data_IF_726770821232
#
_entry.id   IF_726770821232
#
_cell.length_a   1.000
_cell.length_b   1.000
_cell.length_c   1.000
_cell.angle_alpha   90.00
_cell.angle_beta   90.00
_cell.angle_gamma   90.00
#
_symmetry.space_group_name_H-M   'P 1'
#
loop_
_entity.id
_entity.type
_entity.pdbx_description
1 polymer ?
#
# COMPACT_ATOMS: atom_id res chain seq x y z
N UNK A 1 -12.22 55.85 54.47
CA UNK A 1 -11.13 56.03 53.61
C UNK A 1 -11.02 54.04 53.71
N UNK A 2 -11.16 53.11 52.94
CA UNK A 2 -9.82 52.39 52.29
C UNK A 2 -9.33 51.48 52.83
N UNK A 3 -9.50 49.93 52.54
CA UNK A 3 -9.57 48.88 50.84
C UNK A 3 -9.98 48.23 51.53
N UNK A 4 -10.92 47.41 50.62
CA UNK A 4 -11.35 46.15 50.41
C UNK A 4 -9.85 45.00 49.82
N UNK A 5 -9.16 44.23 49.97
CA UNK A 5 -8.34 43.32 49.73
C UNK A 5 -8.73 42.03 49.15
N UNK A 6 -9.38 41.70 48.08
CA UNK A 6 -9.96 40.31 47.61
C UNK A 6 -9.05 39.51 47.09
N UNK A 7 -8.97 38.29 47.69
CA UNK A 7 -7.81 37.97 47.31
C UNK A 7 -8.04 36.70 46.17
N UNK A 8 -7.20 36.82 45.18
CA UNK A 8 -7.53 36.59 43.91
C UNK A 8 -7.30 35.19 43.62
N UNK A 9 -8.20 34.56 43.35
CA UNK A 9 -7.96 33.22 42.61
C UNK A 9 -6.57 32.63 41.68
N UNK A 10 -5.76 32.18 42.06
CA UNK A 10 -4.82 31.46 41.04
C UNK A 10 -5.56 29.72 40.62
N UNK A 11 -6.21 29.54 40.08
CA UNK A 11 -6.21 28.32 39.51
C UNK A 11 -5.47 28.20 38.56
N UNK A 12 -4.49 27.80 39.04
CA UNK A 12 -3.19 26.99 37.85
C UNK A 12 -3.89 25.83 37.01
N UNK A 13 -4.52 25.83 35.80
CA UNK A 13 -4.48 24.43 34.68
C UNK A 13 -3.46 24.14 33.95
N UNK A 14 -2.85 23.55 34.70
CA UNK A 14 -1.64 22.21 33.96
C UNK A 14 -2.29 21.65 33.16
N UNK A 15 -2.68 21.91 31.74
CA UNK A 15 -2.96 20.95 31.11
C UNK A 15 -2.04 20.01 30.55
N UNK A 16 -1.83 18.65 30.92
CA UNK A 16 -1.43 17.33 30.36
C UNK A 16 -1.57 17.64 29.28
N UNK A 17 -1.04 18.06 28.37
CA UNK A 17 -1.12 17.60 26.77
C UNK A 17 -0.48 16.64 27.29
N UNK A 18 -1.71 15.18 26.89
CA UNK A 18 -1.07 13.49 26.62
C UNK A 18 -0.41 13.41 25.30
N UNK A 19 0.90 13.49 24.71
CA UNK A 19 1.06 13.39 23.25
C UNK A 19 0.79 11.84 23.69
N UNK A 20 -0.05 12.08 22.56
CA UNK A 20 -0.69 10.45 21.77
C UNK A 20 1.01 9.92 21.52
N UNK A 21 1.44 8.60 22.38
CA UNK A 21 2.49 8.15 21.90
C UNK A 21 2.33 7.63 20.35
N UNK A 22 2.92 8.05 19.27
CA UNK A 22 2.92 7.32 17.98
C UNK A 22 3.30 6.42 18.03
N UNK A 23 2.36 4.96 18.29
CA UNK A 23 2.99 3.89 17.67
C UNK A 23 4.50 3.80 17.06
N UNK A 24 5.65 3.22 17.18
CA UNK A 24 6.23 2.95 16.56
C UNK A 24 6.08 2.01 14.89
N UNK A 25 6.19 2.76 13.73
CA UNK A 25 5.28 2.01 12.78
C UNK A 25 5.95 0.45 12.99
N UNK A 26 7.00 -0.47 13.81
CA UNK A 26 7.40 -1.04 13.95
C UNK A 26 6.74 -1.74 14.87
N UNK A 27 5.15 -1.73 15.18
CA UNK A 27 4.34 -2.41 15.79
C UNK A 27 3.39 -3.23 15.00
N UNK A 28 3.56 -2.73 13.84
CA UNK A 28 2.53 -3.05 12.70
C UNK A 28 3.08 -3.90 11.24
N UNK A 29 4.81 -4.09 11.48
CA UNK A 29 5.74 -5.03 10.53
C UNK A 29 6.29 -6.63 11.28
N UNK A 30 5.70 -7.80 11.04
CA UNK A 30 5.60 -8.59 11.71
C UNK A 30 6.75 -9.43 10.41
N UNK A 31 8.13 -10.51 10.41
CA UNK A 31 8.72 -11.03 9.56
C UNK A 31 8.18 -12.46 9.88
N UNK A 32 8.37 -13.40 8.04
CA UNK A 32 8.26 -14.71 8.00
C UNK A 32 10.07 -15.08 8.54
N UNK A 33 10.25 -16.10 9.24
CA UNK A 33 11.98 -16.22 9.18
C UNK A 33 12.96 -16.03 8.71
N UNK A 34 12.95 -16.23 7.23
CA UNK A 34 14.21 -16.07 6.21
C UNK A 34 13.93 -14.45 6.00
N UNK A 35 13.24 -13.37 6.31
CA UNK A 35 13.45 -12.25 6.20
C UNK A 35 14.32 -11.11 6.98
N UNK A 36 15.26 -10.99 6.92
CA UNK A 36 16.77 -10.22 7.69
C UNK A 36 16.02 -9.20 8.48
N UNK A 37 14.82 -8.26 8.09
CA UNK A 37 14.38 -6.72 8.45
C UNK A 37 14.28 -6.01 7.35
N UNK A 38 14.66 -4.78 8.23
CA UNK A 38 14.09 -3.91 6.88
C UNK A 38 15.61 -3.24 6.48
N UNK A 39 16.58 -3.20 7.17
CA UNK A 39 17.98 -2.45 6.76
C UNK A 39 18.48 -3.05 5.85
N UNK A 40 18.11 -3.41 4.81
CA UNK A 40 18.45 -3.50 3.13
C UNK A 40 17.65 -2.39 2.41
N UNK A 41 16.50 -2.40 2.98
CA UNK A 41 15.91 -1.16 1.93
C UNK A 41 15.77 0.15 2.14
N UNK A 42 15.76 0.58 0.84
CA UNK A 42 16.10 2.12 0.30
C UNK A 42 14.74 3.28 1.73
N UNK A 43 15.55 4.36 2.00
CA UNK A 43 14.60 5.34 2.90
C UNK A 43 12.75 5.33 2.22
N UNK A 44 13.03 5.36 0.71
CA UNK A 44 11.75 6.05 0.31
C UNK A 44 11.14 4.81 0.18
N UNK A 45 11.21 3.06 0.68
CA UNK A 45 10.46 1.69 0.39
C UNK A 45 9.99 1.86 1.95
N UNK A 46 11.13 1.97 2.77
CA UNK A 46 10.79 1.89 4.24
C UNK A 46 9.67 3.03 4.76
N UNK A 47 9.52 4.26 4.18
CA UNK A 47 8.43 5.57 3.92
C UNK A 47 7.27 5.05 3.64
N UNK A 48 7.50 4.24 1.98
CA UNK A 48 5.88 3.63 1.87
C UNK A 48 5.37 2.71 2.69
N UNK A 49 6.40 1.99 3.46
CA UNK A 49 6.21 0.50 4.42
C UNK A 49 5.02 1.35 5.84
N UNK A 50 6.22 2.07 6.16
CA UNK A 50 4.75 3.00 7.21
C UNK A 50 3.88 3.44 6.96
N UNK A 51 4.00 4.09 5.75
CA UNK A 51 2.74 5.07 5.53
C UNK A 51 1.76 3.90 5.09
N UNK A 52 1.52 2.94 4.08
CA UNK A 52 0.85 1.46 4.24
C UNK A 52 0.65 0.87 5.70
N UNK A 53 0.91 0.30 6.64
CA UNK A 53 0.80 -0.03 7.61
C UNK A 53 0.11 1.09 8.73
N UNK A 54 0.13 2.03 8.41
CA UNK A 54 -0.98 3.22 9.07
C UNK A 54 -2.14 3.21 8.61
N UNK A 55 -2.37 2.62 7.22
CA UNK A 55 -3.66 3.08 6.63
C UNK A 55 -4.50 1.53 6.91
N UNK A 56 -3.60 0.70 6.80
CA UNK A 56 -4.62 -0.82 6.50
C UNK A 56 -4.08 -2.03 7.99
N UNK A 57 -3.35 -1.64 9.00
CA UNK A 57 -2.79 -2.44 9.82
C UNK A 57 -1.59 -2.87 9.32
N UNK A 58 -1.56 -4.27 10.23
CA UNK A 58 -0.68 -4.58 10.42
C UNK A 58 -0.01 -5.86 8.87
N UNK A 59 0.87 -6.26 8.49
CA UNK A 59 1.35 -6.48 7.39
C UNK A 59 2.33 -7.92 7.95
N UNK A 60 2.55 -8.63 7.43
CA UNK A 60 3.43 -9.79 7.75
C UNK A 60 4.32 -9.58 6.13
N UNK A 61 5.70 -8.92 6.27
CA UNK A 61 6.56 -9.39 5.18
C UNK A 61 7.42 -10.67 5.26
N UNK A 62 6.72 -11.56 3.65
CA UNK A 62 7.42 -12.37 3.72
C UNK A 62 9.04 -12.33 2.60
N UNK A 63 8.99 -10.89 1.77
CA UNK A 63 10.65 -10.72 1.46
C UNK A 63 10.75 -9.44 1.24
N UNK A 64 12.32 -9.13 1.57
CA UNK A 64 12.89 -7.68 1.43
C UNK A 64 13.75 -8.43 0.10
N UNK A 65 15.31 -7.72 0.42
CA UNK A 65 16.52 -7.99 -0.56
C UNK A 65 16.97 -9.06 -0.54
N UNK A 66 16.67 -10.20 0.45
CA UNK A 66 16.93 -11.61 0.16
C UNK A 66 16.09 -12.33 -1.08
N UNK A 67 17.11 -13.69 -1.26
CA UNK A 67 16.32 -14.91 -2.38
C UNK A 67 17.03 -14.42 -3.68
N UNK A 68 16.01 -15.41 -4.71
CA UNK A 68 15.99 -15.12 -5.62
C UNK A 68 14.80 -14.70 -6.45
N UNK A 69 15.32 -13.26 -7.01
CA UNK A 69 14.34 -12.94 -7.57
C UNK A 69 14.30 -12.56 -9.32
N UNK A 70 13.29 -12.38 -10.01
CA UNK A 70 13.43 -12.02 -11.80
C UNK A 70 14.40 -11.31 -11.90
N UNK A 71 15.29 -11.21 -13.42
CA UNK A 71 16.08 -10.39 -13.74
C UNK A 71 15.43 -9.35 -13.72
N UNK A 72 16.30 -7.77 -13.39
CA UNK A 72 16.05 -6.51 -12.71
C UNK A 72 15.14 -6.23 -11.44
N UNK A 73 14.61 -6.96 -11.27
CA UNK A 73 13.84 -6.82 -9.86
C UNK A 73 14.09 -5.62 -8.75
N UNK A 74 13.20 -4.88 -8.78
CA UNK A 74 13.51 -3.81 -7.47
C UNK A 74 13.89 -4.33 -5.77
N UNK A 75 13.79 -5.98 -6.14
CA UNK A 75 13.94 -6.59 -4.54
C UNK A 75 15.68 -6.42 -4.58
N UNK A 76 16.50 -6.58 -5.67
CA UNK A 76 17.94 -6.33 -5.48
C UNK A 76 18.98 -4.97 -5.56
N UNK A 77 17.44 -4.06 -5.51
CA UNK A 77 18.05 -2.73 -5.34
C UNK A 77 17.61 -2.15 -3.87
N UNK A 78 16.90 -2.87 -2.91
CA UNK A 78 16.27 -2.12 -1.70
C UNK A 78 15.16 -1.73 -2.26
N UNK A 79 14.77 -1.68 -3.68
CA UNK A 79 13.57 -1.04 -4.01
C UNK A 79 11.80 -1.28 -3.72
N UNK A 80 11.84 -3.12 -3.20
CA UNK A 80 10.36 -3.68 -3.20
C UNK A 80 10.20 -4.38 -1.63
N UNK A 81 9.28 -5.17 -2.01
CA UNK A 81 8.50 -5.74 -0.23
C UNK A 81 7.60 -6.96 -0.93
N UNK A 82 7.64 -7.67 -0.69
CA UNK A 82 6.61 -8.79 -0.72
C UNK A 82 5.86 -9.18 0.64
N UNK A 83 4.81 -8.96 0.98
CA UNK A 83 4.15 -8.96 2.07
C UNK A 83 2.73 -9.79 2.22
N UNK A 84 2.22 -9.69 3.64
CA UNK A 84 0.49 -10.37 3.50
C UNK A 84 -0.02 -8.91 4.39
N UNK A 85 -1.07 -8.72 3.65
CA UNK A 85 -1.65 -7.63 4.63
C UNK A 85 -2.79 -8.84 5.74
N UNK A 86 -2.34 -8.55 7.01
CA UNK A 86 -3.08 -8.93 8.40
C UNK A 86 -4.76 -8.40 8.49
N UNK A 87 -4.57 -7.45 8.67
CA UNK A 87 -5.71 -7.06 9.17
C UNK A 87 -6.78 -6.41 8.05
N UNK A 88 -6.63 -5.96 6.48
CA UNK A 88 -6.97 -5.76 5.39
C UNK A 88 -7.27 -6.41 4.30
N UNK A 89 -7.95 -6.85 3.60
CA UNK A 89 -8.56 -7.48 2.29
C UNK A 89 -7.19 -6.82 1.72
N UNK A 90 -6.66 -8.36 0.88
CA UNK A 90 -6.05 -7.94 -0.65
C UNK A 90 -6.51 -6.31 -1.20
N UNK A 91 -7.60 -6.48 -1.78
CA UNK A 91 -8.66 -5.42 -2.83
C UNK A 91 -7.93 -3.83 -2.07
N UNK A 92 -8.84 -4.32 -0.70
CA UNK A 92 -8.28 -3.10 -0.16
C UNK A 92 -7.17 -2.37 0.36
N UNK A 93 -6.21 -3.29 0.52
CA UNK A 93 -4.51 -3.26 0.49
C UNK A 93 -4.11 -2.45 -0.94
N UNK A 94 -4.61 -2.87 -2.24
CA UNK A 94 -4.01 -2.56 -3.15
C UNK A 94 -4.71 -1.13 -3.46
N UNK A 95 -5.81 -1.16 -3.30
CA UNK A 95 -6.38 0.24 -3.86
C UNK A 95 -5.56 1.51 -2.80
N UNK A 96 -5.59 1.05 -1.56
CA UNK A 96 -4.45 2.03 -0.37
C UNK A 96 -3.37 2.04 -1.41
N UNK A 97 -2.15 1.23 -1.98
CA UNK A 97 -1.11 1.58 -2.68
C UNK A 97 -1.29 1.95 -3.72
N UNK A 98 -2.33 1.97 -4.60
CA UNK A 98 -2.65 2.85 -5.81
C UNK A 98 -2.78 4.41 -5.54
N UNK A 99 -3.16 4.78 -4.23
CA UNK A 99 -3.17 6.29 -3.66
C UNK A 99 -2.15 6.92 -3.37
N UNK A 100 -0.97 5.85 -3.45
CA UNK A 100 0.32 6.29 -2.64
C UNK A 100 1.21 7.03 -3.72
N UNK A 101 2.12 8.14 -3.86
CA UNK A 101 2.29 8.54 -4.62
C UNK A 101 3.82 8.19 -5.26
N UNK A 102 4.53 7.63 -4.35
CA UNK A 102 5.60 6.97 -3.43
C UNK A 102 5.68 5.55 -4.81
N UNK A 103 4.58 5.18 -4.78
CA UNK A 103 4.61 3.60 -5.11
C UNK A 103 4.75 3.38 -6.66
N UNK A 104 5.72 2.75 -7.45
CA UNK A 104 6.03 2.60 -8.60
C UNK A 104 5.46 1.30 -9.40
N UNK A 105 5.37 -0.05 -8.64
CA UNK A 105 4.74 -0.97 -9.26
C UNK A 105 3.97 -1.84 -8.10
N UNK A 106 3.23 -2.51 -8.16
CA UNK A 106 2.04 -3.15 -7.39
C UNK A 106 1.74 -4.71 -8.13
N UNK A 107 1.81 -5.46 -7.08
CA UNK A 107 1.38 -7.12 -7.39
C UNK A 107 0.91 -7.60 -6.90
N UNK A 108 -0.30 -8.89 -7.00
CA UNK A 108 -1.05 -9.69 -6.34
C UNK A 108 -0.89 -10.99 -6.96
N UNK A 109 -0.50 -11.77 -6.01
CA UNK A 109 -0.14 -13.27 -6.31
C UNK A 109 -1.66 -14.09 -5.94
N UNK A 110 -1.88 -15.39 -6.36
CA UNK A 110 -2.25 -16.06 -5.42
C UNK A 110 -2.25 -16.40 -3.80
N UNK A 111 -3.22 -16.74 -3.18
CA UNK A 111 -2.56 -16.91 -1.49
C UNK A 111 -2.28 -15.77 -0.75
N UNK A 112 -3.32 -14.60 -1.50
CA UNK A 112 -2.82 -13.14 -0.79
C UNK A 112 -1.46 -12.79 -0.69
N UNK A 113 -0.52 -12.81 -1.37
CA UNK A 113 0.70 -11.88 -1.01
C UNK A 113 0.68 -10.83 -2.09
N UNK A 114 0.94 -9.45 -1.81
CA UNK A 114 1.72 -8.55 -2.46
C UNK A 114 2.74 -8.54 -2.68
N UNK A 115 3.13 -7.88 -3.81
CA UNK A 115 4.68 -6.91 -3.98
C UNK A 115 4.11 -5.44 -4.49
N UNK A 116 5.03 -5.02 -3.84
CA UNK A 116 5.23 -3.43 -3.73
C UNK A 116 6.47 -3.11 -3.83
N UNK A 117 6.47 -1.68 -5.21
CA UNK A 117 8.27 -1.19 -5.06
C UNK A 117 7.79 0.07 -5.28
N UNK A 118 9.16 0.57 -4.88
CA UNK A 118 9.06 2.32 -5.15
C UNK A 118 10.31 2.71 -6.68
N UNK A 119 10.22 1.59 -7.32
CA UNK A 119 10.90 1.90 -8.67
C UNK A 119 10.53 2.73 -9.33
N UNK A 120 10.83 3.32 -11.15
CA UNK A 120 10.51 3.58 -12.12
C UNK A 120 9.11 3.27 -12.24
N UNK A 121 7.83 4.05 -12.24
CA UNK A 121 6.32 3.84 -12.21
C UNK A 121 6.06 3.00 -13.44
N UNK A 122 5.48 1.30 -13.04
CA UNK A 122 4.95 0.52 -14.36
C UNK A 122 3.82 -0.11 -13.14
N UNK A 123 2.44 0.40 -14.05
CA UNK A 123 1.45 -0.14 -13.41
C UNK A 123 1.23 -1.45 -13.76
N UNK A 124 0.41 -1.51 -12.37
CA UNK A 124 0.16 -2.44 -11.57
C UNK A 124 -0.09 -3.88 -12.22
N UNK A 125 0.58 -4.96 -11.75
CA UNK A 125 0.37 -6.29 -12.65
C UNK A 125 -0.71 -7.28 -11.54
N UNK A 126 -1.77 -7.51 -12.16
CA UNK A 126 -2.40 -8.51 -11.46
C UNK A 126 -1.97 -9.93 -11.93
N UNK A 127 -1.66 -10.75 -11.08
CA UNK A 127 -1.31 -12.45 -11.71
C UNK A 127 -2.42 -12.87 -12.27
N UNK A 128 -1.59 -13.46 -13.25
CA UNK A 128 -2.45 -14.07 -14.85
C UNK A 128 -2.60 -13.55 -16.17
N UNK A 129 -2.25 -13.34 -17.06
CA UNK A 129 -2.54 -13.01 -18.53
C UNK A 129 -3.97 -13.43 -18.73
N UNK A 130 -4.65 -13.52 -18.19
CA UNK A 130 -6.38 -13.79 -18.23
C UNK A 130 -7.16 -12.99 -18.29
N UNK A 131 -6.91 -11.47 -17.89
CA UNK A 131 -7.25 -10.24 -17.36
C UNK A 131 -7.08 -9.29 -19.09
N UNK A 132 -5.94 -9.61 -20.14
CA UNK A 132 -5.93 -8.67 -21.24
C UNK A 132 -6.54 -9.80 -22.19
N UNK A 133 -7.06 -10.82 -22.28
CA UNK A 133 -7.46 -11.60 -23.04
C UNK A 133 -8.86 -11.42 -22.89
N UNK A 134 -9.26 -11.14 -21.57
CA UNK A 134 -10.89 -11.05 -21.21
C UNK A 134 -11.27 -9.74 -21.81
N UNK A 135 -10.77 -8.84 -21.54
CA UNK A 135 -11.25 -7.24 -21.95
C UNK A 135 -10.92 -7.45 -23.75
N UNK A 136 -10.00 -7.91 -24.32
CA UNK A 136 -9.71 -8.31 -25.56
C UNK A 136 -10.86 -8.80 -26.36
N UNK A 137 -11.41 -9.74 -26.13
CA UNK A 137 -12.53 -10.38 -26.12
C UNK A 137 -14.05 -9.94 -26.12
N UNK A 138 -14.02 -8.70 -24.90
CA UNK A 138 -15.41 -7.99 -24.69
C UNK A 138 -15.09 -6.89 -25.29
N UNK A 139 -13.94 -6.01 -25.76
CA UNK A 139 -13.56 -5.35 -26.92
C UNK A 139 -14.44 -5.82 -28.59
N UNK A 140 -13.71 -7.05 -28.50
CA UNK A 140 -14.22 -7.79 -30.00
C UNK A 140 -15.75 -7.94 -29.82
N UNK A 141 -16.00 -8.45 -29.05
CA UNK A 141 -17.74 -9.01 -28.86
C UNK A 141 -18.61 -7.75 -29.10
N UNK A 142 -17.99 -6.47 -28.50
CA UNK A 142 -18.74 -5.50 -28.52
C UNK A 142 -18.73 -4.84 -30.12
N UNK A 143 -17.47 -4.84 -30.37
CA UNK A 143 -17.15 -4.25 -31.96
C UNK A 143 -18.03 -5.46 -32.95
N UNK A 144 -17.76 -6.86 -33.04
CA UNK A 144 -18.99 -7.38 -33.57
C UNK A 144 -20.37 -7.24 -33.64
N UNK A 145 -20.88 -6.50 -32.73
CA UNK A 145 -22.05 -6.66 -31.96
C UNK A 145 -22.55 -5.62 -32.87
N UNK A 146 -22.06 -4.38 -32.87
CA UNK A 146 -21.82 -3.00 -33.34
C UNK A 146 -22.14 -3.05 -34.78
N UNK A 147 -21.14 -3.77 -35.55
CA UNK A 147 -20.84 -4.10 -36.98
C UNK A 147 -22.09 -4.90 -37.32
N UNK A 148 -22.61 -5.98 -36.60
CA UNK A 148 -23.74 -6.82 -37.43
C UNK A 148 -24.94 -5.99 -36.89
N UNK A 149 -25.25 -4.68 -35.82
CA UNK A 149 -26.02 -3.99 -36.28
C UNK A 149 -26.25 -3.19 -37.42
N UNK A 150 -25.09 -2.52 -37.80
CA UNK A 150 -24.87 -1.90 -39.04
C UNK A 150 -24.91 -2.80 -40.71
N UNK A 151 -24.72 -3.61 -40.56
CA UNK A 151 -25.33 -4.55 -41.42
C UNK A 151 -26.80 -4.77 -41.40
N UNK A 152 -27.48 -5.22 -40.70
CA UNK A 152 -28.76 -5.57 -40.34
C UNK A 152 -29.77 -4.22 -41.07
N UNK A 153 -29.39 -3.32 -40.81
CA UNK A 153 -29.86 -2.03 -40.89
C UNK A 153 -29.90 -0.82 -42.54
N UNK A 154 -29.02 -1.82 -42.98
CA UNK A 154 -29.34 -1.10 -44.08
C UNK A 154 -29.45 -1.85 -45.49
N UNK A 155 -30.58 -1.54 -45.82
CA UNK A 155 -31.98 -1.89 -46.70
C UNK A 155 -31.28 -0.95 -47.81
#
# INVERSE_FOLDING_TARGET
>A
MRIRIALACLATLTGLATAAQARPATSYVSFQPQVRGLGCLQPRTRAMIAQLTARIGPIEITSTCGGRHAHNSQHYRGAAVDFRPRAASVGRTLAVLRSMPQVGGIGSYAGGLIHADTGPHRLAWHGSARHRVARAHRSYARYAARRGSYRAGSV
#
